data_IF_332042209809
#
_entry.id   IF_332042209809
#
_cell.length_a   1.000
_cell.length_b   1.000
_cell.length_c   1.000
_cell.angle_alpha   90.00
_cell.angle_beta   90.00
_cell.angle_gamma   90.00
#
_symmetry.space_group_name_H-M   'P 1'
#
loop_
_entity.id
_entity.type
_entity.pdbx_description
1 polymer ?
#
# COMPACT_ATOMS: atom_id res chain seq x y z
N UNK A 1 -14.22 -15.39 6.13
CA UNK A 1 -13.58 -16.03 5.09
C UNK A 1 -12.37 -16.53 4.81
N UNK A 2 -12.05 -17.97 4.68
CA UNK A 2 -10.81 -18.41 5.54
C UNK A 2 -9.24 -17.17 5.11
N UNK A 3 -8.57 -17.34 6.09
CA UNK A 3 -7.61 -16.59 6.48
C UNK A 3 -6.49 -16.41 5.46
N UNK A 4 -6.24 -17.53 4.71
CA UNK A 4 -5.02 -17.62 3.79
C UNK A 4 -5.63 -16.54 2.11
N UNK A 5 -6.70 -16.12 2.54
CA UNK A 5 -6.60 -15.21 1.32
C UNK A 5 -5.98 -13.61 1.46
N UNK A 6 -6.54 -13.28 2.63
CA UNK A 6 -5.79 -11.82 2.83
C UNK A 6 -4.19 -12.05 3.09
N UNK A 7 -3.53 -12.71 3.22
CA UNK A 7 -2.36 -13.54 2.91
C UNK A 7 -1.56 -12.83 1.73
N UNK A 8 -2.61 -13.49 0.68
CA UNK A 8 -2.04 -12.83 -0.80
C UNK A 8 -2.13 -11.76 -1.36
N UNK A 9 -3.08 -11.69 -1.04
CA UNK A 9 -3.98 -9.61 -1.46
C UNK A 9 -2.54 -8.88 -0.36
N UNK A 10 -2.23 -8.85 0.80
CA UNK A 10 -1.19 -8.52 1.37
C UNK A 10 0.30 -8.73 0.39
N UNK A 11 0.32 -9.49 0.07
CA UNK A 11 1.80 -10.37 -0.57
C UNK A 11 1.95 -9.30 -1.58
N UNK A 12 0.56 -9.27 -2.42
CA UNK A 12 0.64 -8.68 -3.65
C UNK A 12 0.47 -7.24 -3.71
N UNK A 13 0.00 -6.55 -2.65
CA UNK A 13 0.04 -4.96 -1.82
C UNK A 13 1.67 -4.55 -1.75
N UNK A 14 1.89 -5.83 -0.78
CA UNK A 14 3.34 -5.32 -0.42
C UNK A 14 4.55 -5.25 -1.90
N UNK A 15 4.32 -6.27 -2.97
CA UNK A 15 4.91 -6.30 -3.96
C UNK A 15 4.85 -4.78 -4.95
N UNK A 16 3.36 -4.38 -4.67
CA UNK A 16 2.91 -3.51 -5.91
C UNK A 16 3.33 -2.14 -5.08
N UNK A 17 3.61 -1.82 -3.71
CA UNK A 17 3.41 -0.51 -3.47
C UNK A 17 5.46 -0.39 -3.11
N UNK A 18 6.18 -1.60 -3.06
CA UNK A 18 7.61 -2.17 -3.02
C UNK A 18 7.83 -1.11 -4.60
N UNK A 19 7.33 -1.58 -5.94
CA UNK A 19 7.87 -1.35 -6.66
C UNK A 19 7.08 0.74 -7.43
N UNK A 20 6.12 0.52 -6.60
CA UNK A 20 5.73 1.95 -6.44
C UNK A 20 7.00 3.36 -6.13
N UNK A 21 7.79 2.54 -4.75
CA UNK A 21 8.30 3.07 -3.97
C UNK A 21 9.81 3.41 -5.10
N UNK A 22 10.24 2.26 -5.55
CA UNK A 22 11.68 1.97 -6.26
C UNK A 22 11.00 3.12 -7.62
N UNK A 23 9.99 2.72 -8.13
CA UNK A 23 9.44 3.72 -9.19
C UNK A 23 9.75 5.36 -8.95
N UNK A 24 8.83 6.02 -7.76
CA UNK A 24 9.29 7.43 -7.28
C UNK A 24 10.72 7.60 -6.56
N UNK A 25 11.29 6.63 -6.44
CA UNK A 25 12.76 6.94 -5.61
C UNK A 25 13.60 7.26 -7.30
N UNK A 26 13.35 6.36 -8.11
CA UNK A 26 14.13 6.73 -9.93
C UNK A 26 13.43 8.07 -10.03
N UNK A 27 12.42 8.26 -9.85
CA UNK A 27 11.87 9.94 -10.56
C UNK A 27 12.06 10.68 -9.55
N UNK A 28 12.69 10.73 -8.10
CA UNK A 28 13.46 11.77 -7.92
C UNK A 28 11.82 12.62 -7.11
N UNK A 29 10.81 11.44 -6.60
CA UNK A 29 9.68 12.26 -6.28
C UNK A 29 9.86 11.56 -4.39
N UNK A 30 10.94 12.03 -3.41
CA UNK A 30 10.77 11.69 -2.37
C UNK A 30 9.74 11.58 -1.60
N UNK A 31 9.07 12.23 -1.22
CA UNK A 31 7.76 12.17 -1.09
C UNK A 31 6.63 11.02 -1.25
N UNK A 32 6.34 10.83 -2.69
CA UNK A 32 5.85 9.37 -3.04
C UNK A 32 6.73 8.20 -2.24
N UNK A 33 7.82 8.16 -2.79
CA UNK A 33 9.01 6.92 -2.47
C UNK A 33 8.85 6.89 -1.19
N UNK A 34 8.49 7.54 0.37
CA UNK A 34 8.35 7.57 1.50
C UNK A 34 6.69 6.98 1.74
N UNK A 35 6.21 7.97 1.21
CA UNK A 35 4.29 7.17 1.36
C UNK A 35 4.00 5.61 1.06
N UNK A 36 4.75 4.85 -0.64
CA UNK A 36 4.56 3.87 -0.90
C UNK A 36 5.39 3.15 -0.05
N UNK A 37 6.97 3.05 0.23
CA UNK A 37 7.40 2.43 1.59
C UNK A 37 6.49 2.49 2.50
N UNK A 38 6.62 3.01 3.21
CA UNK A 38 5.37 2.74 4.44
C UNK A 38 4.19 2.22 4.03
N UNK A 39 3.78 2.17 3.31
CA UNK A 39 2.70 1.64 2.71
C UNK A 39 3.34 -0.13 2.62
N UNK A 40 4.32 0.10 1.67
CA UNK A 40 4.80 -1.39 1.71
C UNK A 40 4.77 -1.98 2.94
N UNK A 41 5.63 -1.33 4.19
CA UNK A 41 5.67 -1.92 5.51
C UNK A 41 4.63 -2.12 6.12
N UNK A 42 3.61 -1.16 5.77
CA UNK A 42 2.08 -1.47 6.94
C UNK A 42 1.35 -2.74 5.96
N UNK A 43 1.27 -2.86 5.01
CA UNK A 43 1.15 -4.44 4.25
C UNK A 43 1.72 -5.85 3.85
N UNK A 44 3.18 -5.92 4.89
CA UNK A 44 3.52 -6.65 4.81
C UNK A 44 3.11 -7.75 5.64
N UNK A 45 3.26 -9.25 5.21
CA UNK A 45 2.66 -10.21 5.21
C UNK A 45 3.52 -10.62 6.85
N UNK A 46 4.82 -10.73 6.73
CA UNK A 46 5.51 -11.16 7.59
C UNK A 46 5.95 -11.04 9.12
N UNK A 47 5.31 -9.17 9.24
CA UNK A 47 5.25 -9.09 10.91
C UNK A 47 3.90 -8.58 10.65
N UNK A 48 3.18 -9.17 11.70
CA UNK A 48 1.66 -9.51 12.59
C UNK A 48 1.06 -7.78 13.21
N UNK A 49 0.80 -6.76 12.28
CA UNK A 49 0.49 -5.74 13.23
C UNK A 49 -0.59 -6.01 13.58
N UNK A 50 -1.14 -6.18 14.59
CA UNK A 50 -1.99 -6.05 15.43
C UNK A 50 -2.78 -5.01 15.57
N UNK A 51 -2.80 -4.64 14.36
CA UNK A 51 -4.26 -3.18 14.78
C UNK A 51 -5.30 -4.10 14.36
N UNK A 52 -6.49 -3.23 14.80
CA UNK A 52 -8.06 -3.85 15.23
C UNK A 52 -8.03 -4.07 13.65
N UNK A 53 -9.50 -4.95 13.91
CA UNK A 53 -9.92 -4.85 12.61
C UNK A 53 -10.11 -3.15 11.93
N UNK A 54 -11.40 -2.31 12.66
CA UNK A 54 -11.41 -0.98 12.75
C UNK A 54 -10.44 -0.46 11.97
N UNK A 55 -9.35 -0.25 12.40
CA UNK A 55 -8.32 0.43 11.68
C UNK A 55 -7.99 -0.16 10.45
N UNK A 56 -7.89 -1.44 10.22
CA UNK A 56 -7.10 -2.22 9.00
C UNK A 56 -8.60 -1.70 8.01
N UNK A 57 -9.63 -1.22 8.12
CA UNK A 57 -10.70 -0.51 7.48
C UNK A 57 -10.36 0.21 7.06
N UNK A 58 -9.91 1.58 8.14
CA UNK A 58 -9.86 2.39 7.62
C UNK A 58 -9.01 2.71 6.83
N UNK A 59 -7.70 2.12 7.09
CA UNK A 59 -6.50 2.11 6.13
C UNK A 59 -6.70 1.69 4.96
N UNK A 60 -7.51 0.78 4.68
CA UNK A 60 -7.75 0.06 3.21
C UNK A 60 -8.73 1.20 2.64
N UNK A 61 -10.03 1.58 3.40
CA UNK A 61 -10.38 2.88 2.45
C UNK A 61 -9.32 4.08 2.01
N UNK A 62 -8.71 4.22 3.16
CA UNK A 62 -7.66 5.92 2.83
C UNK A 62 -6.75 5.34 1.48
N UNK A 63 -6.46 4.11 1.70
CA UNK A 63 -5.41 3.84 0.60
C UNK A 63 -6.30 3.21 -1.09
N UNK A 64 -7.55 2.69 -0.74
CA UNK A 64 -7.86 3.06 -2.21
C UNK A 64 -8.24 4.49 -2.75
N UNK A 65 -9.05 4.84 -1.76
CA UNK A 65 -9.27 6.05 -2.22
C UNK A 65 -8.21 7.21 -2.50
N UNK A 66 -6.80 7.09 -2.54
CA UNK A 66 -5.58 7.67 -2.56
C UNK A 66 -4.96 7.29 -3.75
N UNK A 67 -5.29 5.85 -3.96
CA UNK A 67 -4.90 5.30 -5.19
C UNK A 67 -5.25 5.91 -6.40
N UNK A 68 -7.43 5.94 -6.05
CA UNK A 68 -8.21 6.45 -7.29
C UNK A 68 -7.62 7.85 -7.54
N UNK A 69 -7.43 8.83 -6.78
CA UNK A 69 -6.99 9.79 -7.21
C UNK A 69 -5.75 10.07 -7.77
N UNK A 70 -4.39 9.41 -7.53
CA UNK A 70 -3.54 9.35 -8.13
C UNK A 70 -3.56 8.96 -9.35
N UNK A 71 -4.64 7.78 -9.44
CA UNK A 71 -4.63 6.77 -11.56
C UNK A 71 -5.72 8.27 -12.32
N UNK A 72 -6.46 9.66 -11.62
CA UNK A 72 -7.03 10.58 -12.27
C UNK A 72 -5.81 11.85 -12.61
N UNK A 73 -5.17 11.70 -11.53
CA UNK A 73 -3.83 12.76 -11.43
C UNK A 73 -2.16 12.62 -13.01
N UNK A 74 -2.31 11.10 -12.85
CA UNK A 74 -2.05 10.94 -14.26
C UNK A 74 -1.94 10.60 -15.99
N UNK A 75 -3.17 11.68 -16.00
CA UNK A 75 -3.54 11.68 -17.39
C UNK A 75 -3.73 13.03 -17.26
N UNK A 76 -2.63 13.76 -17.24
CA UNK A 76 -2.38 15.13 -17.68
C UNK A 76 -1.09 15.08 -18.22
#
# INVERSE_FOLDING_TARGET
MPYGYYQLVRFGALIGFALLAYQSNKEGQQTEMIIYGALALLFQPFIKIALGREIWNILDVIVAVGLMISLKGKNK
#
